data_IF_259637022478
#
_entry.id   IF_259637022478
#
_cell.length_a   1.000
_cell.length_b   1.000
_cell.length_c   1.000
_cell.angle_alpha   90.00
_cell.angle_beta   90.00
_cell.angle_gamma   90.00
#
_symmetry.space_group_name_H-M   'P 1'
#
loop_
_entity.id
_entity.type
_entity.pdbx_description
1 polymer ?
#
# COMPACT_ATOMS: atom_id res chain seq x y z
N UNK A 1 -9.94 -7.33 37.53
CA UNK A 1 -8.96 -5.90 36.79
C UNK A 1 -9.04 -5.39 35.46
N UNK A 2 -9.63 -4.39 35.36
CA UNK A 2 -9.21 -3.90 33.95
C UNK A 2 -7.91 -4.08 33.33
N UNK A 3 -7.72 -3.77 32.06
CA UNK A 3 -6.13 -4.16 32.31
C UNK A 3 -5.87 -2.35 31.92
N UNK A 4 -5.97 -1.28 32.45
CA UNK A 4 -5.28 -0.31 32.25
C UNK A 4 -4.49 -0.37 30.97
N UNK A 5 -3.41 -0.27 30.99
CA UNK A 5 -2.21 -0.61 29.97
C UNK A 5 -3.01 -0.75 28.24
N UNK A 6 -4.04 -1.90 28.60
CA UNK A 6 -4.82 -1.80 26.98
C UNK A 6 -5.53 -0.66 26.95
N UNK A 7 -6.17 -0.65 27.83
CA UNK A 7 -7.44 0.86 27.78
C UNK A 7 -6.09 2.06 26.94
N UNK A 8 -5.01 2.41 27.79
CA UNK A 8 -4.08 3.60 27.22
C UNK A 8 -3.64 3.29 25.75
N UNK A 9 -3.06 2.04 25.53
CA UNK A 9 -2.78 1.55 23.91
C UNK A 9 -3.67 1.74 23.32
N UNK A 10 -5.07 1.39 23.38
CA UNK A 10 -6.01 1.26 22.56
C UNK A 10 -6.00 2.98 22.25
N UNK A 11 -6.78 3.88 23.48
CA UNK A 11 -6.60 5.33 23.36
C UNK A 11 -5.72 6.11 22.15
N UNK A 12 -4.45 5.47 22.77
CA UNK A 12 -3.40 6.39 21.84
C UNK A 12 -3.61 5.80 20.36
N UNK A 13 -3.98 4.86 20.25
CA UNK A 13 -3.69 3.97 18.75
C UNK A 13 -5.24 5.01 18.15
N UNK A 14 -5.94 5.14 18.81
CA UNK A 14 -7.29 5.60 18.12
C UNK A 14 -6.91 7.23 18.18
N UNK A 15 -6.26 7.87 18.61
CA UNK A 15 -5.92 9.27 18.69
C UNK A 15 -4.79 9.49 17.10
N UNK A 16 -3.62 8.43 16.99
CA UNK A 16 -3.22 8.57 16.21
C UNK A 16 -3.81 8.22 15.04
N UNK A 17 -4.60 7.47 15.10
CA UNK A 17 -5.39 6.81 13.66
C UNK A 17 -6.56 7.90 12.82
N UNK A 18 -6.45 8.55 13.99
CA UNK A 18 -8.03 10.12 13.82
C UNK A 18 -6.94 11.42 13.26
N UNK A 19 -5.74 11.43 14.19
CA UNK A 19 -4.60 12.51 13.47
C UNK A 19 -5.10 12.35 12.12
N UNK A 20 -4.62 13.85 11.79
CA UNK A 20 -4.75 14.89 10.03
C UNK A 20 -3.50 13.56 9.14
N UNK A 21 -2.20 13.13 10.17
CA UNK A 21 -1.32 12.05 9.80
C UNK A 21 -1.82 10.44 9.61
N UNK A 22 -2.22 10.19 10.42
CA UNK A 22 -3.22 8.89 10.32
C UNK A 22 -3.95 8.80 9.67
N UNK A 23 -5.17 9.87 9.27
CA UNK A 23 -5.59 10.05 7.74
C UNK A 23 -5.14 9.40 6.87
N UNK A 24 -4.07 10.75 6.58
CA UNK A 24 -3.19 10.28 5.28
C UNK A 24 -2.41 9.44 5.31
N UNK A 25 -1.74 8.80 6.12
CA UNK A 25 -1.61 7.33 6.06
C UNK A 25 -2.32 6.13 5.61
N UNK A 26 -3.40 6.30 5.93
CA UNK A 26 -4.85 5.64 5.81
C UNK A 26 -5.11 5.68 4.19
N UNK A 27 -5.21 6.87 3.57
CA UNK A 27 -5.38 7.17 2.02
C UNK A 27 -3.98 6.63 1.41
N UNK A 28 -2.48 6.94 1.73
CA UNK A 28 -1.48 6.55 0.91
C UNK A 28 -1.58 5.07 0.58
N UNK A 29 -2.27 4.45 2.28
CA UNK A 29 -2.05 2.70 1.95
C UNK A 29 -3.02 2.33 1.12
N UNK A 30 -4.21 3.05 1.28
CA UNK A 30 -5.35 2.55 -0.15
C UNK A 30 -4.93 2.12 -1.20
N UNK A 31 -4.41 3.44 -1.53
CA UNK A 31 -4.13 3.73 -2.42
C UNK A 31 -2.93 3.13 -3.67
N UNK A 32 -2.01 3.06 -2.41
CA UNK A 32 -0.91 2.19 -2.71
C UNK A 32 -0.94 0.92 -3.37
N UNK A 33 -1.51 0.31 -2.20
CA UNK A 33 -2.06 -1.69 -2.37
C UNK A 33 -2.96 -1.59 -2.89
N UNK A 34 -4.31 -0.77 -2.90
CA UNK A 34 -5.28 -1.45 -4.44
C UNK A 34 -4.75 -1.12 -5.56
N UNK A 35 -4.06 0.04 -5.64
CA UNK A 35 -3.60 0.58 -7.24
C UNK A 35 -2.59 -0.47 -7.45
N UNK A 36 -1.86 -0.99 -6.74
CA UNK A 36 -0.46 -1.98 -7.11
C UNK A 36 -0.85 -3.30 -7.79
N UNK A 37 -2.12 -3.46 -6.88
CA UNK A 37 -2.61 -4.84 -7.01
C UNK A 37 -3.63 -5.14 -8.08
N UNK A 38 -4.48 -3.79 -8.78
CA UNK A 38 -5.07 -3.41 -9.77
C UNK A 38 -4.16 -3.58 -11.50
N UNK A 39 -2.72 -2.86 -11.05
CA UNK A 39 -1.60 -2.61 -11.96
C UNK A 39 -1.14 -4.10 -12.33
N UNK A 40 -1.21 -5.09 -11.18
CA UNK A 40 -0.57 -6.41 -11.58
C UNK A 40 -2.08 -7.30 -12.20
N UNK A 41 -2.59 -7.20 -11.66
CA UNK A 41 -3.90 -8.09 -12.63
C UNK A 41 -4.56 -7.42 -13.61
N UNK A 42 -4.59 -6.09 -14.22
CA UNK A 42 -5.91 -6.12 -15.01
C UNK A 42 -4.64 -5.47 -16.01
N UNK A 43 -3.42 -4.43 -15.71
CA UNK A 43 -2.51 -3.38 -17.08
C UNK A 43 -1.21 -4.57 -17.63
N UNK A 44 -0.78 -5.02 -16.44
CA UNK A 44 0.27 -6.36 -16.54
C UNK A 44 -0.57 -7.71 -16.75
N UNK A 45 -1.85 -7.76 -17.06
CA UNK A 45 -2.37 -9.15 -17.01
C UNK A 45 -1.63 -10.21 -16.12
N UNK A 46 -1.09 -10.32 -15.23
CA UNK A 46 -0.76 -11.07 -14.20
C UNK A 46 -1.56 -11.93 -13.56
N UNK A 47 -2.34 -13.18 -14.34
CA UNK A 47 -3.56 -13.82 -14.01
C UNK A 47 -2.70 -14.87 -13.16
N UNK A 48 -1.78 -15.85 -13.49
CA UNK A 48 -1.34 -16.94 -13.16
C UNK A 48 0.49 -17.11 -13.01
N UNK A 49 0.72 -17.72 -11.82
CA UNK A 49 2.49 -17.84 -11.77
C UNK A 49 3.02 -19.18 -13.07
N UNK A 50 3.72 -18.96 -13.44
CA UNK A 50 4.16 -19.70 -14.75
C UNK A 50 5.18 -21.08 -13.99
N UNK A 51 5.44 -20.46 -12.95
CA UNK A 51 6.40 -21.81 -12.00
C UNK A 51 5.14 -22.25 -10.60
N UNK A 52 5.12 -23.69 -10.35
CA UNK A 52 4.39 -24.24 -9.46
C UNK A 52 5.57 -24.66 -8.13
N UNK A 53 6.72 -24.51 -7.95
CA UNK A 53 7.62 -24.45 -6.84
C UNK A 53 7.28 -23.43 -5.68
N UNK A 54 7.07 -23.32 -4.67
CA UNK A 54 7.16 -22.09 -3.86
C UNK A 54 8.15 -21.10 -4.13
N UNK A 55 9.48 -21.79 -4.26
CA UNK A 55 10.87 -21.29 -4.31
C UNK A 55 10.94 -20.61 -5.87
N UNK A 56 10.00 -21.05 -6.65
CA UNK A 56 10.07 -20.73 -7.71
C UNK A 56 9.05 -19.27 -8.26
N UNK A 57 8.14 -19.97 -7.95
CA UNK A 57 7.11 -18.51 -8.00
C UNK A 57 7.54 -17.24 -7.27
N UNK A 58 7.81 -17.70 -5.82
CA UNK A 58 8.82 -16.62 -5.16
C UNK A 58 10.07 -15.81 -5.94
N UNK A 59 10.93 -16.36 -7.00
CA UNK A 59 11.45 -15.77 -7.51
C UNK A 59 10.80 -14.82 -8.83
N UNK A 60 9.73 -15.86 -9.60
CA UNK A 60 8.77 -15.16 -10.64
C UNK A 60 8.41 -13.62 -9.94
N UNK A 61 7.30 -13.58 -8.62
CA UNK A 61 6.65 -12.55 -8.47
C UNK A 61 7.85 -11.27 -7.62
N UNK A 62 9.00 -11.44 -7.24
CA UNK A 62 9.88 -10.91 -6.68
C UNK A 62 10.61 -10.43 -8.18
N UNK A 63 10.84 -10.93 -9.36
CA UNK A 63 11.05 -10.58 -10.33
C UNK A 63 10.20 -9.67 -11.34
N UNK A 64 9.09 -9.93 -11.07
CA UNK A 64 7.67 -8.68 -11.45
C UNK A 64 7.68 -7.41 -10.63
N UNK A 65 7.78 -7.96 -9.14
CA UNK A 65 7.68 -6.65 -8.50
C UNK A 65 8.94 -5.82 -8.62
N UNK A 66 10.07 -6.10 -8.15
CA UNK A 66 11.22 -5.12 -8.82
C UNK A 66 11.18 -4.08 -10.22
N UNK A 67 10.62 -5.39 -11.45
CA UNK A 67 10.10 -4.42 -12.66
C UNK A 67 9.03 -3.13 -12.68
N UNK A 68 8.19 -3.51 -11.44
CA UNK A 68 7.22 -2.30 -11.12
C UNK A 68 7.67 -1.55 -10.69
N UNK A 69 8.55 -1.82 -9.87
CA UNK A 69 9.33 -0.56 -8.50
C UNK A 69 10.02 0.26 -9.59
N UNK A 70 10.83 -0.40 -10.09
CA UNK A 70 11.52 0.39 -11.64
C UNK A 70 10.84 1.57 -12.35
N UNK A 71 10.04 0.68 -13.35
CA UNK A 71 8.37 1.52 -13.34
C UNK A 71 8.19 2.96 -13.03
N UNK A 72 7.55 2.29 -11.94
CA UNK A 72 6.85 3.31 -11.36
C UNK A 72 8.79 4.50 -10.68
N UNK A 73 9.50 4.10 -10.53
CA UNK A 73 10.44 5.07 -10.33
C UNK A 73 10.73 5.80 -11.48
N UNK A 74 11.06 5.14 -12.56
CA UNK A 74 10.75 6.00 -14.15
C UNK A 74 10.01 6.97 -14.39
N UNK A 75 8.44 6.78 -14.53
CA UNK A 75 7.38 7.56 -14.52
C UNK A 75 7.19 8.36 -13.33
N UNK A 76 7.94 8.39 -12.07
CA UNK A 76 7.79 9.45 -11.09
C UNK A 76 9.40 10.43 -11.72
N UNK A 77 10.40 10.51 -12.10
CA UNK A 77 11.27 10.99 -12.28
C UNK A 77 11.18 11.65 -13.78
N UNK A 78 10.43 11.34 -14.55
CA UNK A 78 9.93 11.62 -15.49
C UNK A 78 8.72 12.09 -15.29
N UNK A 79 8.58 12.44 -14.56
CA UNK A 79 7.16 13.62 -14.18
C UNK A 79 5.53 13.31 -14.68
N UNK A 80 5.96 11.96 -15.08
CA UNK A 80 4.15 11.21 -15.38
C UNK A 80 3.41 11.01 -14.26
N UNK A 81 3.75 10.62 -12.78
CA UNK A 81 2.96 10.63 -11.57
C UNK A 81 3.72 11.06 -10.38
N UNK A 82 2.88 11.82 -10.26
CA UNK A 82 3.05 12.42 -8.60
C UNK A 82 2.88 11.90 -7.32
N UNK A 83 3.30 12.60 -6.15
CA UNK A 83 3.21 11.89 -4.85
C UNK A 83 1.60 12.78 -4.80
N UNK A 84 0.88 11.62 -3.74
CA UNK A 84 0.02 11.68 -3.60
C UNK A 84 -0.23 12.85 -2.04
N UNK A 85 -0.51 13.77 -2.48
CA UNK A 85 -0.70 14.89 -1.11
C UNK A 85 -1.78 15.21 -0.06
N UNK A 86 -3.07 14.03 -0.46
CA UNK A 86 -4.17 13.73 0.67
C UNK A 86 -4.90 14.57 0.03
N UNK A 87 -6.77 13.76 0.45
CA UNK A 87 -7.68 14.74 0.32
C UNK A 87 -8.10 15.30 1.27
N UNK A 88 -8.57 16.35 1.16
CA UNK A 88 -8.85 17.47 2.26
C UNK A 88 -10.11 17.14 3.41
N UNK A 89 -10.84 16.21 2.75
CA UNK A 89 -12.24 16.29 2.85
C UNK A 89 -12.76 14.58 3.43
N UNK A 90 -11.78 14.02 4.09
CA UNK A 90 -12.36 12.44 4.49
C UNK A 90 -12.19 12.42 5.81
N UNK A 91 -13.35 12.47 6.05
CA UNK A 91 -13.74 12.07 7.76
C UNK A 91 -12.93 10.80 8.12
N UNK A 92 -12.43 10.58 8.80
CA UNK A 92 -12.68 9.27 9.50
C UNK A 92 -13.53 8.54 9.80
N UNK A 93 -13.47 7.11 9.53
CA UNK A 93 -14.38 6.47 10.06
C UNK A 93 -14.68 5.97 11.30
#
# INVERSE_FOLDING_TARGET
>A
KVNERWEELKKETNENIQSEKGILNRQIRSIQTEGHFGDTKENDKFRKFNYRSEEKVYKEFLLHSLGKNINKYHKFTSGQIQEFTGKKNQKAA
#
